data_IF_353999752166
#
_entry.id   IF_353999752166
#
_cell.length_a   1.000
_cell.length_b   1.000
_cell.length_c   1.000
_cell.angle_alpha   90.00
_cell.angle_beta   90.00
_cell.angle_gamma   90.00
#
_symmetry.space_group_name_H-M   'P 1'
#
loop_
_entity.id
_entity.type
_entity.pdbx_description
1 polymer ?
#
# COMPACT_ATOMS: atom_id res chain seq x y z
N UNK A 1 6.23 -0.60 4.22
CA UNK A 1 7.60 -0.34 4.06
C UNK A 1 8.18 1.19 4.37
N UNK A 2 7.47 2.24 3.95
CA UNK A 2 7.67 3.49 4.37
C UNK A 2 7.80 3.91 6.09
N UNK A 3 6.59 3.00 6.68
CA UNK A 3 6.69 3.33 8.05
C UNK A 3 8.11 2.70 8.83
N UNK A 4 8.88 1.78 8.29
CA UNK A 4 9.67 1.52 9.21
C UNK A 4 11.09 2.54 8.68
N UNK A 5 11.07 3.12 7.17
CA UNK A 5 12.03 4.29 7.12
C UNK A 5 12.10 5.06 7.23
N UNK A 6 10.92 5.99 7.86
CA UNK A 6 10.60 7.39 8.46
C UNK A 6 11.39 7.44 9.68
N UNK A 7 12.13 6.86 10.67
CA UNK A 7 13.44 7.18 11.57
C UNK A 7 14.21 7.09 11.17
N UNK A 8 15.02 6.11 9.94
CA UNK A 8 15.85 6.13 9.17
C UNK A 8 16.31 7.20 8.49
N UNK A 9 15.05 8.04 8.32
CA UNK A 9 15.32 9.57 6.81
C UNK A 9 14.89 10.32 7.93
N UNK A 10 14.38 10.27 9.16
CA UNK A 10 15.31 11.13 9.97
C UNK A 10 16.32 11.67 10.92
N UNK A 11 16.64 10.51 11.06
CA UNK A 11 18.21 10.54 11.63
C UNK A 11 19.18 10.74 10.42
N UNK A 12 19.40 9.84 9.05
CA UNK A 12 20.23 9.78 8.25
C UNK A 12 20.09 11.37 7.51
N UNK A 13 18.87 11.76 6.80
CA UNK A 13 19.04 12.57 5.79
C UNK A 13 19.00 13.87 6.73
N UNK A 14 17.81 14.08 7.92
CA UNK A 14 17.97 15.50 8.26
C UNK A 14 18.53 15.82 10.01
N UNK A 15 19.67 14.99 9.98
CA UNK A 15 20.30 15.00 11.28
C UNK A 15 19.76 16.00 12.52
N UNK A 16 18.67 15.07 13.19
CA UNK A 16 17.84 15.94 14.03
C UNK A 16 18.44 15.51 15.39
N UNK A 17 18.29 16.32 16.35
CA UNK A 17 18.91 16.10 17.44
C UNK A 17 17.84 15.38 18.49
N UNK A 18 17.99 14.08 19.10
CA UNK A 18 17.55 12.73 19.46
C UNK A 18 16.43 13.01 20.38
N UNK A 19 15.88 14.08 20.89
CA UNK A 19 15.28 14.29 21.83
C UNK A 19 13.88 14.94 21.37
N UNK A 20 14.31 15.55 20.26
CA UNK A 20 13.03 16.01 19.63
C UNK A 20 12.17 15.45 18.83
N UNK A 21 12.90 14.30 18.19
CA UNK A 21 12.83 13.05 17.29
C UNK A 21 11.05 12.44 17.30
N UNK A 22 10.98 12.30 18.88
CA UNK A 22 10.00 11.64 18.96
C UNK A 22 8.51 12.14 18.84
N UNK A 23 8.83 13.61 18.99
CA UNK A 23 7.18 14.09 18.63
C UNK A 23 7.39 14.02 16.83
N UNK A 24 8.00 14.36 16.04
CA UNK A 24 7.51 14.41 14.74
C UNK A 24 7.65 13.14 14.19
N UNK A 25 8.37 12.17 14.94
CA UNK A 25 7.83 10.53 14.63
C UNK A 25 6.56 10.46 14.79
N UNK A 26 5.60 10.72 15.77
CA UNK A 26 4.43 10.17 16.35
C UNK A 26 3.83 10.89 15.24
N UNK A 27 4.07 11.66 15.03
CA UNK A 27 3.07 12.68 13.73
C UNK A 27 2.22 11.67 12.74
N UNK A 28 3.14 11.11 11.71
CA UNK A 28 2.70 10.85 10.83
C UNK A 28 1.96 9.57 11.21
N UNK A 29 1.77 8.99 12.48
CA UNK A 29 1.47 7.32 12.92
C UNK A 29 0.20 7.80 13.30
N UNK A 30 0.10 9.29 13.94
CA UNK A 30 -1.29 9.87 15.00
C UNK A 30 -2.02 9.89 13.70
N UNK A 31 -1.70 11.03 12.32
CA UNK A 31 -2.06 11.25 11.02
C UNK A 31 -2.74 10.37 10.53
N UNK A 32 -2.21 8.86 10.15
CA UNK A 32 -2.31 8.12 9.49
C UNK A 32 -3.54 7.60 10.40
N UNK A 33 -3.82 7.20 11.99
CA UNK A 33 -4.65 7.15 12.90
C UNK A 33 -5.95 7.56 12.26
N UNK A 34 -5.72 8.93 12.45
CA UNK A 34 -7.28 10.26 12.44
C UNK A 34 -7.62 9.37 10.78
N UNK A 35 -6.95 9.59 10.12
CA UNK A 35 -7.20 10.06 8.22
C UNK A 35 -7.83 8.38 8.31
N UNK A 36 -7.22 7.34 8.74
CA UNK A 36 -7.81 5.65 8.55
C UNK A 36 -9.54 5.84 9.07
N UNK A 37 -9.74 6.42 10.26
CA UNK A 37 -10.67 6.54 10.73
C UNK A 37 -12.11 7.20 10.32
N UNK A 38 -11.61 8.15 9.78
CA UNK A 38 -12.17 9.51 8.58
C UNK A 38 -12.62 9.22 7.48
N UNK A 39 -11.56 8.14 7.04
CA UNK A 39 -11.54 7.76 5.75
C UNK A 39 -13.08 6.43 5.57
N UNK A 40 -13.33 5.59 6.41
CA UNK A 40 -14.41 5.02 7.29
C UNK A 40 -15.44 5.71 7.21
N UNK A 41 -15.33 6.65 7.92
CA UNK A 41 -16.44 7.60 7.91
C UNK A 41 -17.26 8.30 6.88
N UNK A 42 -16.35 8.66 6.07
CA UNK A 42 -16.30 9.07 4.86
C UNK A 42 -17.11 8.53 4.05
N UNK A 43 -16.58 7.21 3.47
CA UNK A 43 -17.01 6.37 2.97
C UNK A 43 -18.37 5.43 3.17
N UNK A 44 -18.52 5.70 4.02
CA UNK A 44 -19.85 5.34 4.97
C UNK A 44 -21.36 6.51 4.53
N UNK A 45 -20.44 7.42 4.80
CA UNK A 45 -21.26 8.37 4.40
C UNK A 45 -21.36 9.16 3.03
N UNK A 46 -20.93 8.81 1.98
CA UNK A 46 -21.23 8.88 1.05
C UNK A 46 -22.03 7.58 0.21
N UNK A 47 -21.89 6.35 0.84
CA UNK A 47 -22.65 5.55 0.58
C UNK A 47 -23.94 5.53 1.02
N UNK A 48 -24.41 5.80 2.51
CA UNK A 48 -25.89 5.81 3.30
C UNK A 48 -26.59 7.41 2.60
N UNK A 49 -25.79 8.68 1.95
CA UNK A 49 -26.36 9.63 0.93
C UNK A 49 -26.49 9.06 -0.41
N UNK A 50 -26.39 8.10 -1.09
CA UNK A 50 -26.37 7.34 -2.15
C UNK A 50 -25.72 8.05 -3.26
N UNK A 51 -25.08 8.90 -2.89
CA UNK A 51 -24.15 9.45 -3.48
C UNK A 51 -23.57 9.13 -5.02
N UNK A 52 -22.51 7.84 -4.28
CA UNK A 52 -22.05 6.53 -5.38
C UNK A 52 -22.14 5.38 -4.56
N UNK A 53 -22.53 4.19 -5.52
CA UNK A 53 -22.85 3.18 -5.57
C UNK A 53 -21.48 2.85 -4.71
N UNK A 54 -21.60 0.88 -3.74
CA UNK A 54 -20.45 0.90 -3.09
C UNK A 54 -19.27 0.64 -3.88
N UNK A 55 -19.32 0.11 -5.23
CA UNK A 55 -18.00 -0.43 -6.45
C UNK A 55 -17.45 0.92 -6.45
N UNK A 56 -18.37 2.23 -6.98
CA UNK A 56 -17.48 3.44 -7.29
C UNK A 56 -17.05 3.88 -5.81
N UNK A 57 -17.86 4.20 -4.56
CA UNK A 57 -17.13 4.59 -3.29
C UNK A 57 -15.51 3.74 -2.98
N UNK A 58 -15.57 2.84 -3.15
CA UNK A 58 -13.86 1.62 -3.33
C UNK A 58 -13.34 1.87 -4.41
N UNK A 59 -13.23 2.16 -5.19
CA UNK A 59 -12.97 2.59 -6.37
C UNK A 59 -11.89 3.95 -6.61
N UNK A 60 -13.08 4.57 -6.08
CA UNK A 60 -12.36 5.99 -5.79
C UNK A 60 -11.36 6.43 -4.55
N UNK A 61 -11.53 5.56 -3.39
CA UNK A 61 -10.86 5.58 -2.09
C UNK A 61 -9.93 4.58 -2.62
N UNK A 62 -9.40 3.71 -2.87
CA UNK A 62 -8.73 3.29 -3.53
C UNK A 62 -7.53 4.39 -4.49
N UNK A 63 -8.05 4.76 -5.62
CA UNK A 63 -7.58 5.78 -6.31
C UNK A 63 -6.96 7.17 -5.53
N UNK A 64 -7.08 7.34 -4.40
CA UNK A 64 -7.20 8.80 -3.91
C UNK A 64 -6.19 8.38 -2.92
N UNK A 65 -5.97 6.98 -2.23
CA UNK A 65 -5.14 6.45 -1.28
C UNK A 65 -4.16 5.78 -1.87
N UNK A 66 -3.50 5.77 -3.50
CA UNK A 66 -2.72 5.76 -4.39
C UNK A 66 -1.96 6.60 -5.09
N UNK A 67 -3.01 7.68 -5.84
CA UNK A 67 -2.17 8.84 -6.64
C UNK A 67 -1.79 9.93 -5.32
N UNK A 68 -2.66 10.01 -4.16
CA UNK A 68 -2.72 11.27 -3.35
C UNK A 68 -0.69 11.24 -2.83
N UNK A 69 -0.71 9.46 -2.23
CA UNK A 69 0.53 9.37 -1.53
C UNK A 69 1.59 9.39 -2.21
N UNK A 70 1.64 9.08 -3.56
CA UNK A 70 2.70 9.33 -4.72
C UNK A 70 2.76 10.96 -5.15
N UNK A 71 1.93 11.45 -5.67
CA UNK A 71 1.80 12.74 -5.41
C UNK A 71 3.26 13.14 -4.55
N UNK A 72 2.33 12.83 -3.75
CA UNK A 72 3.45 13.78 -2.37
C UNK A 72 4.71 13.17 -1.82
N UNK A 73 5.05 12.33 -2.12
CA UNK A 73 6.22 11.44 -2.19
C UNK A 73 6.89 12.01 -3.14
N UNK A 74 6.85 11.97 -4.04
CA UNK A 74 7.33 13.03 -5.57
C UNK A 74 7.64 14.44 -4.70
N UNK A 75 6.85 14.89 -4.55
CA UNK A 75 7.26 15.82 -4.14
C UNK A 75 8.44 15.84 -2.70
N UNK A 76 8.39 15.30 -2.01
CA UNK A 76 9.16 14.72 -1.19
C UNK A 76 10.41 14.98 -1.63
N UNK A 77 10.85 14.79 -2.51
CA UNK A 77 11.98 14.09 -3.35
C UNK A 77 12.73 15.27 -3.90
N UNK A 78 11.48 16.24 -4.38
CA UNK A 78 12.44 17.78 -4.38
C UNK A 78 12.86 18.67 -3.57
N UNK A 79 12.84 18.43 -2.04
CA UNK A 79 12.91 19.07 -1.29
C UNK A 79 14.42 19.20 -0.40
N UNK A 80 15.15 20.01 -0.29
CA UNK A 80 16.32 20.12 -0.04
C UNK A 80 16.55 20.25 1.51
N UNK A 81 17.66 20.49 2.38
CA UNK A 81 17.81 19.85 3.89
C UNK A 81 18.01 21.14 4.29
N UNK A 82 17.65 22.71 3.94
CA UNK A 82 17.00 24.15 4.23
C UNK A 82 15.66 23.96 4.57
N UNK A 83 14.87 22.79 4.22
CA UNK A 83 13.37 23.28 4.27
C UNK A 83 12.87 21.55 4.98
N UNK A 84 13.43 21.05 6.11
CA UNK A 84 12.88 19.56 7.19
C UNK A 84 11.82 19.77 7.45
N UNK A 85 10.79 21.21 7.89
CA UNK A 85 9.74 20.91 8.28
C UNK A 85 8.79 20.82 7.40
N UNK A 86 8.91 21.08 6.33
CA UNK A 86 8.18 21.52 4.92
C UNK A 86 8.25 19.83 4.38
N UNK A 87 9.32 19.25 4.87
CA UNK A 87 9.57 17.54 3.87
C UNK A 87 8.92 16.69 4.91
N UNK A 88 8.81 16.92 6.27
CA UNK A 88 7.98 15.95 7.36
C UNK A 88 6.77 16.67 7.28
N UNK A 89 6.10 17.51 6.99
CA UNK A 89 4.40 17.55 6.70
C UNK A 89 4.31 16.97 5.72
N UNK A 90 4.81 16.92 4.57
CA UNK A 90 4.73 16.75 2.88
C UNK A 90 4.75 14.93 3.41
N UNK A 91 5.85 14.63 3.90
CA UNK A 91 5.69 13.43 4.55
C UNK A 91 4.56 12.38 4.92
N UNK A 92 4.45 13.51 6.12
CA UNK A 92 2.95 13.15 6.88
C UNK A 92 1.63 12.95 6.29
N UNK A 93 1.47 13.66 5.85
CA UNK A 93 0.55 14.14 4.71
C UNK A 93 0.26 12.65 3.84
N UNK A 94 1.14 12.25 2.74
CA UNK A 94 1.63 11.32 2.12
C UNK A 94 1.05 10.26 3.04
N UNK A 95 1.89 10.05 3.92
CA UNK A 95 1.69 8.38 4.84
C UNK A 95 0.37 8.55 5.39
N UNK A 96 -0.27 9.57 5.85
CA UNK A 96 -2.34 9.17 5.90
C UNK A 96 -2.62 9.51 5.17
N UNK A 97 -2.35 9.79 3.55
CA UNK A 97 -3.82 9.78 2.34
C UNK A 97 -3.29 7.90 2.21
N UNK A 98 -2.34 7.27 3.10
CA UNK A 98 -2.39 5.83 2.53
C UNK A 98 -3.77 5.37 3.25
N UNK A 99 -4.00 5.54 4.39
CA UNK A 99 -4.92 5.21 5.33
C UNK A 99 -6.69 5.14 4.39
N UNK A 100 -6.85 6.11 3.28
CA UNK A 100 -7.57 5.53 2.67
C UNK A 100 -7.54 4.51 1.50
N UNK A 101 -6.71 3.97 1.57
CA UNK A 101 -6.15 2.12 0.92
C UNK A 101 -6.96 1.37 2.01
N UNK A 102 -7.05 1.61 2.99
CA UNK A 102 -7.37 0.33 3.90
C UNK A 102 -9.33 0.16 4.11
N UNK A 103 -9.79 1.48 3.80
CA UNK A 103 -11.15 2.01 3.17
C UNK A 103 -11.43 1.14 2.17
N UNK A 104 -10.62 1.18 0.71
CA UNK A 104 -11.11 0.56 -0.11
C UNK A 104 -10.64 -0.33 -0.64
N UNK A 105 -9.58 -0.81 -0.94
CA UNK A 105 -8.79 -2.38 -0.43
C UNK A 105 -9.28 -3.68 -0.11
N UNK A 106 -8.92 -3.52 1.30
CA UNK A 106 -9.51 -4.03 2.60
C UNK A 106 -10.49 -4.48 3.09
N UNK A 107 -11.90 -3.84 2.23
CA UNK A 107 -12.85 -4.24 2.70
C UNK A 107 -14.08 -4.82 1.56
N UNK A 108 -12.97 -4.59 0.29
CA UNK A 108 -13.62 -5.04 -1.13
C UNK A 108 -14.06 -6.58 -1.15
N UNK A 109 -13.07 -7.07 -0.56
CA UNK A 109 -13.11 -9.02 -0.41
C UNK A 109 -14.20 -9.57 0.09
N UNK A 110 -14.84 -8.52 1.57
CA UNK A 110 -15.89 -8.63 2.33
C UNK A 110 -17.08 -8.37 1.33
N UNK A 111 -16.74 -7.27 0.47
CA UNK A 111 -18.35 -6.83 -0.41
C UNK A 111 -18.31 -7.92 -1.58
N UNK A 112 -17.26 -8.78 -1.82
CA UNK A 112 -17.12 -9.39 -2.96
C UNK A 112 -17.72 -11.04 -2.92
N UNK A 113 -17.59 -11.10 -1.52
CA UNK A 113 -18.25 -13.00 -1.30
C UNK A 113 -17.83 -12.87 0.29
N UNK A 114 -18.63 -12.11 1.54
CA UNK A 114 -18.96 -12.32 2.45
C UNK A 114 -19.11 -13.67 3.55
N UNK A 115 -19.48 -15.00 2.84
CA UNK A 115 -18.89 -16.24 3.62
C UNK A 115 -17.36 -16.62 2.87
N UNK A 116 -16.74 -16.58 2.07
CA UNK A 116 -15.30 -16.66 1.65
C UNK A 116 -14.02 -15.74 2.14
N UNK A 117 -14.51 -14.56 2.32
CA UNK A 117 -13.87 -13.30 1.83
C UNK A 117 -12.52 -13.65 3.15
N UNK A 118 -12.26 -14.38 3.88
CA UNK A 118 -11.02 -14.99 4.83
C UNK A 118 -9.83 -15.30 3.76
N UNK A 119 -10.70 -16.54 3.09
CA UNK A 119 -9.76 -17.47 2.14
C UNK A 119 -9.70 -16.62 0.93
N UNK A 120 -10.31 -15.99 0.25
CA UNK A 120 -9.98 -14.80 -0.73
C UNK A 120 -8.91 -13.76 -0.32
N UNK A 121 -9.03 -13.36 0.72
CA UNK A 121 -8.06 -12.80 1.13
C UNK A 121 -6.23 -13.09 1.37
N UNK A 122 -6.53 -14.50 1.46
CA UNK A 122 -5.31 -15.50 2.05
C UNK A 122 -4.63 -15.55 0.40
N UNK A 123 -5.37 -15.72 -0.30
CA UNK A 123 -5.16 -16.49 -2.02
C UNK A 123 -4.26 -14.99 -2.39
N UNK A 124 -5.45 -13.32 -2.16
CA UNK A 124 -4.37 -12.61 -2.75
C UNK A 124 -3.39 -12.11 -1.77
N UNK A 125 -3.10 -12.13 -0.87
CA UNK A 125 -1.85 -12.25 0.08
C UNK A 125 -0.51 -13.09 -0.46
N UNK A 126 -1.04 -13.97 -0.50
CA UNK A 126 -0.28 -15.04 -1.00
C UNK A 126 0.25 -14.28 -2.36
N UNK A 127 -0.39 -14.68 -3.24
CA UNK A 127 0.34 -14.47 -4.78
C UNK A 127 0.75 -12.41 -4.67
N UNK A 128 0.62 -11.56 -3.74
CA UNK A 128 1.85 -9.96 -3.40
C UNK A 128 2.43 -10.63 -2.95
N UNK A 129 2.81 -11.33 -2.01
CA UNK A 129 4.07 -11.80 -1.21
C UNK A 129 5.12 -12.27 -2.33
N UNK A 130 4.87 -13.44 -3.61
CA UNK A 130 5.24 -14.29 -4.35
C UNK A 130 5.71 -13.18 -5.41
N UNK A 131 5.16 -12.26 -5.91
CA UNK A 131 5.28 -11.12 -6.64
C UNK A 131 6.59 -10.10 -6.14
N UNK A 132 6.30 -9.86 -4.75
CA UNK A 132 7.20 -9.15 -4.02
C UNK A 132 8.50 -9.53 -3.67
N UNK A 133 8.67 -10.84 -3.47
CA UNK A 133 10.29 -11.51 -3.48
C UNK A 133 10.43 -11.77 -4.81
N UNK A 134 9.64 -12.08 -5.58
CA UNK A 134 10.58 -11.96 -6.99
C UNK A 134 10.81 -11.14 -7.27
N UNK A 135 10.37 -9.95 -7.30
CA UNK A 135 10.70 -8.38 -7.61
C UNK A 135 12.39 -7.46 -6.91
N UNK A 136 12.17 -7.92 -5.42
CA UNK A 136 13.57 -7.70 -4.70
C UNK A 136 14.56 -8.61 -5.28
N UNK A 137 14.46 -10.27 -5.61
CA UNK A 137 15.54 -11.27 -6.18
C UNK A 137 16.16 -10.29 -7.17
N UNK A 138 14.72 -9.71 -8.74
CA UNK A 138 15.64 -9.70 -10.11
C UNK A 138 16.50 -8.40 -9.69
N UNK A 139 15.96 -7.32 -8.56
CA UNK A 139 17.15 -6.24 -8.17
C UNK A 139 18.60 -6.76 -7.57
N UNK A 140 18.37 -7.80 -6.89
CA UNK A 140 19.76 -8.50 -6.07
C UNK A 140 20.34 -8.95 -7.40
N UNK A 141 19.80 -9.90 -8.11
CA UNK A 141 20.55 -10.04 -9.10
C UNK A 141 20.75 -9.39 -10.98
N UNK A 142 19.81 -8.13 -10.39
CA UNK A 142 20.67 -7.01 -12.10
C UNK A 142 21.99 -6.54 -10.75
N UNK A 143 22.55 -6.37 -9.92
CA UNK A 143 23.87 -6.67 -9.80
C UNK A 143 25.16 -7.73 -10.37
N UNK A 144 24.14 -8.64 -10.27
CA UNK A 144 25.01 -10.41 -10.53
C UNK A 144 24.93 -11.12 -11.79
N UNK A 145 23.91 -10.38 -12.46
CA UNK A 145 24.09 -11.13 -14.47
C UNK A 145 22.54 -10.98 -15.23
N UNK A 146 22.65 -10.11 -15.92
CA UNK A 146 21.52 -10.42 -17.10
C UNK A 146 20.65 -11.51 -17.12
N UNK A 147 21.57 -12.56 -17.69
CA UNK A 147 20.89 -14.18 -18.27
C UNK A 147 20.08 -14.56 -16.31
N UNK A 148 19.95 -14.57 -15.69
CA UNK A 148 19.39 -15.25 -14.53
C UNK A 148 18.43 -14.45 -13.90
N UNK A 149 18.68 -12.96 -14.63
CA UNK A 149 16.86 -11.87 -14.25
C UNK A 149 15.92 -12.68 -14.99
N UNK A 150 16.68 -13.15 -16.74
CA UNK A 150 15.56 -13.55 -17.11
C UNK A 150 14.67 -14.72 -17.04
N UNK A 151 15.58 -15.59 -16.68
CA UNK A 151 15.57 -17.27 -16.09
C UNK A 151 13.84 -16.66 -14.72
N UNK A 152 14.93 -16.36 -13.82
CA UNK A 152 13.81 -16.25 -12.70
C UNK A 152 12.87 -15.34 -13.11
N UNK A 153 12.44 -14.27 -13.80
CA UNK A 153 11.17 -14.08 -14.23
C UNK A 153 9.96 -14.49 -15.08
N UNK A 154 10.61 -15.53 -15.39
CA UNK A 154 9.99 -16.29 -16.52
C UNK A 154 9.66 -17.71 -15.55
N UNK A 155 10.14 -18.33 -14.52
CA UNK A 155 9.82 -19.29 -13.34
C UNK A 155 8.65 -18.49 -12.83
N UNK A 156 9.07 -17.48 -12.32
CA UNK A 156 7.95 -16.91 -11.35
C UNK A 156 6.54 -16.44 -12.14
N UNK A 157 6.92 -15.94 -13.88
CA UNK A 157 5.32 -15.89 -14.30
C UNK A 157 4.37 -17.21 -14.28
N UNK A 158 5.07 -17.81 -14.73
CA UNK A 158 4.84 -19.50 -14.52
C UNK A 158 4.14 -19.69 -13.06
N UNK A 159 4.47 -19.33 -12.42
CA UNK A 159 4.38 -20.12 -11.04
C UNK A 159 2.87 -19.17 -10.73
N UNK A 160 3.04 -17.62 -10.96
CA UNK A 160 1.83 -16.82 -10.68
C UNK A 160 0.49 -17.08 -11.18
N UNK A 161 0.66 -17.37 -13.18
CA UNK A 161 0.14 -17.98 -13.60
C UNK A 161 -1.01 -18.80 -13.09
N UNK A 162 0.33 -20.75 -12.54
CA UNK A 162 -0.06 -21.31 -12.29
C UNK A 162 -1.47 -21.02 -11.07
N UNK A 163 -0.87 -20.68 -10.11
CA UNK A 163 -1.56 -20.09 -8.95
C UNK A 163 -2.81 -19.33 -9.35
N UNK A 164 -2.86 -18.60 -10.20
CA UNK A 164 -4.11 -17.95 -10.60
C UNK A 164 -5.11 -18.53 -11.00
N UNK A 165 -4.41 -19.87 -11.74
CA UNK A 165 -5.46 -20.68 -13.02
C UNK A 165 -6.22 -21.69 -11.95
N UNK A 166 -5.56 -22.00 -10.65
CA UNK A 166 -5.81 -23.14 -9.53
C UNK A 166 -6.59 -22.79 -8.90
N UNK A 167 -6.12 -21.75 -8.09
CA UNK A 167 -7.47 -20.50 -7.58
C UNK A 167 -9.07 -20.54 -8.49
N UNK A 168 -8.70 -19.84 -9.47
CA UNK A 168 -10.05 -19.67 -10.30
C UNK A 168 -11.09 -20.84 -10.31
N UNK A 169 -10.39 -22.33 -10.71
CA UNK A 169 -10.75 -23.25 -11.42
C UNK A 169 -11.14 -23.81 -9.59
N UNK A 170 -10.31 -23.73 -8.43
CA UNK A 170 -11.03 -23.81 -7.23
C UNK A 170 -12.06 -23.48 -6.69
N UNK A 171 -12.14 -21.87 -6.80
CA UNK A 171 -12.89 -21.44 -6.95
C UNK A 171 -14.59 -21.58 -7.69
N UNK A 172 -14.37 -21.41 -9.31
CA UNK A 172 -15.72 -22.05 -9.87
C UNK A 172 -16.34 -23.27 -9.56
N UNK A 173 -15.26 -23.94 -8.94
CA UNK A 173 -15.16 -25.68 -8.56
C UNK A 173 -16.25 -25.58 -7.02
N UNK A 174 -15.61 -25.08 -6.08
CA UNK A 174 -15.94 -24.64 -5.15
C UNK A 174 -17.67 -23.54 -4.56
N UNK A 175 -17.83 -22.76 -5.61
CA UNK A 175 -18.76 -22.12 -5.60
C UNK A 175 -19.62 -22.00 -6.55
N UNK A 176 -20.04 -23.87 -6.95
CA UNK A 176 -20.90 -24.20 -7.32
C UNK A 176 -21.14 -25.29 -6.04
#
# INVERSE_FOLDING_TARGET
MLLTKIPAYMKEVLKFDIKSNGVYSMLPYLTFWLLITLSGMLADWLISRGFLSIEWTRKLMSCIGTIGPALFLIGTGFMDCTQQVGAVIMLTVSVGLCGFHFSGFFINHGDIAPPYAGTLFVVVVVLVVVVVVQLLLVVIVKVVSIVVVVVVVVVVVVVVVVVVVVVVVVLVVVVK
#
